data_IF_685420439893
#
_entry.id   IF_685420439893
#
_cell.length_a   1.000
_cell.length_b   1.000
_cell.length_c   1.000
_cell.angle_alpha   90.00
_cell.angle_beta   90.00
_cell.angle_gamma   90.00
#
_symmetry.space_group_name_H-M   'P 1'
#
loop_
_entity.id
_entity.type
_entity.pdbx_description
1 polymer ?
#
# COMPACT_ATOMS: atom_id res chain seq x y z
N UNK A 1 -17.94 55.14 -40.69
CA UNK A 1 -18.04 54.74 -39.39
C UNK A 1 -18.67 53.24 -39.71
N UNK A 2 -17.48 52.22 -40.18
CA UNK A 2 -18.25 50.94 -40.26
C UNK A 2 -17.71 50.08 -39.31
N UNK A 3 -18.38 49.42 -38.55
CA UNK A 3 -18.15 48.51 -37.58
C UNK A 3 -17.42 46.95 -38.02
N UNK A 4 -16.09 46.62 -37.37
CA UNK A 4 -15.61 45.35 -37.79
C UNK A 4 -16.88 44.14 -36.92
N UNK A 5 -17.34 42.69 -37.14
CA UNK A 5 -17.95 42.04 -36.57
C UNK A 5 -16.99 41.15 -35.51
N UNK A 6 -17.63 40.77 -34.57
CA UNK A 6 -16.87 40.08 -33.42
C UNK A 6 -17.22 38.78 -34.16
N UNK A 7 -15.69 38.28 -33.82
CA UNK A 7 -15.26 36.67 -34.29
C UNK A 7 -16.15 35.77 -32.91
N UNK A 8 -16.90 35.15 -32.48
CA UNK A 8 -17.68 34.18 -31.59
C UNK A 8 -16.25 33.10 -31.03
N UNK A 9 -16.09 33.60 -29.66
CA UNK A 9 -15.20 32.86 -28.88
C UNK A 9 -15.98 31.70 -28.65
N UNK A 10 -15.36 30.29 -29.43
CA UNK A 10 -15.73 29.06 -29.11
C UNK A 10 -15.26 28.91 -27.25
N UNK A 11 -16.28 27.62 -27.06
CA UNK A 11 -16.21 27.92 -25.45
C UNK A 11 -14.79 26.54 -25.43
N UNK A 12 -14.36 26.32 -24.47
CA UNK A 12 -13.05 25.32 -24.33
C UNK A 12 -14.07 24.19 -24.17
N UNK A 13 -13.40 22.87 -24.72
CA UNK A 13 -14.39 21.43 -24.27
C UNK A 13 -14.39 21.40 -23.24
N UNK A 14 -15.34 21.45 -22.66
CA UNK A 14 -15.46 20.27 -21.31
C UNK A 14 -15.11 19.46 -20.66
N UNK A 15 -13.85 19.50 -19.81
CA UNK A 15 -13.08 18.64 -19.14
C UNK A 15 -14.20 17.17 -18.68
N UNK A 16 -13.98 16.38 -19.65
CA UNK A 16 -14.87 14.98 -20.02
C UNK A 16 -13.78 14.22 -18.88
N UNK A 17 -14.03 13.97 -17.74
CA UNK A 17 -13.64 12.51 -17.07
C UNK A 17 -13.42 11.85 -17.82
N UNK A 18 -11.81 11.58 -17.28
CA UNK A 18 -11.50 9.95 -18.01
C UNK A 18 -12.18 8.89 -18.31
N UNK A 19 -12.31 8.43 -19.22
CA UNK A 19 -13.24 7.18 -19.22
C UNK A 19 -12.38 6.21 -18.02
N UNK A 20 -13.58 5.10 -17.29
CA UNK A 20 -13.17 4.60 -16.43
C UNK A 20 -11.61 3.53 -16.80
N UNK A 21 -10.77 3.41 -16.13
CA UNK A 21 -9.64 2.37 -16.36
C UNK A 21 -10.14 1.09 -15.83
N UNK A 22 -10.53 -0.09 -16.59
CA UNK A 22 -10.69 -1.54 -16.25
C UNK A 22 -9.68 -1.89 -16.01
N UNK A 23 -8.64 -2.16 -14.78
CA UNK A 23 -7.74 -3.15 -14.18
C UNK A 23 -8.20 -4.50 -14.46
N UNK A 24 -7.19 -5.18 -15.04
CA UNK A 24 -7.05 -6.43 -15.33
C UNK A 24 -8.32 -7.65 -14.66
N UNK A 25 -7.99 -7.22 -13.00
CA UNK A 25 -8.77 -7.92 -12.01
C UNK A 25 -9.53 -7.17 -11.47
N UNK A 26 -10.25 -6.21 -11.82
CA UNK A 26 -11.57 -5.20 -11.26
C UNK A 26 -12.50 -5.82 -11.07
N UNK A 27 -13.02 -7.06 -11.68
CA UNK A 27 -14.17 -7.92 -11.48
C UNK A 27 -13.87 -8.96 -11.05
N UNK A 28 -12.71 -9.76 -10.44
CA UNK A 28 -12.72 -10.56 -10.12
C UNK A 28 -13.12 -10.93 -8.81
N UNK A 29 -13.91 -12.14 -9.34
CA UNK A 29 -15.53 -12.53 -7.83
C UNK A 29 -14.62 -12.54 -6.43
N UNK A 30 -15.18 -11.72 -5.36
CA UNK A 30 -14.85 -12.11 -4.25
C UNK A 30 -15.54 -13.47 -3.60
N UNK A 31 -15.07 -14.42 -3.18
CA UNK A 31 -15.78 -15.60 -1.95
C UNK A 31 -16.93 -15.14 -1.13
N UNK A 32 -18.05 -15.63 -0.90
CA UNK A 32 -19.17 -15.23 0.24
C UNK A 32 -18.29 -15.42 1.24
N UNK A 33 -18.01 -14.39 2.39
CA UNK A 33 -17.76 -14.34 3.45
C UNK A 33 -16.17 -14.78 3.48
N UNK A 34 -15.23 -14.43 2.63
CA UNK A 34 -14.12 -13.52 2.00
C UNK A 34 -13.71 -12.44 2.74
N UNK A 35 -12.80 -12.02 3.93
CA UNK A 35 -12.57 -10.44 3.57
C UNK A 35 -11.54 -9.99 2.85
N UNK A 36 -11.44 -9.15 1.75
CA UNK A 36 -10.87 -8.32 0.69
C UNK A 36 -9.91 -7.21 1.65
N UNK A 37 -8.62 -6.96 1.50
CA UNK A 37 -7.90 -6.22 1.83
C UNK A 37 -6.92 -5.55 0.61
N UNK A 38 -6.78 -4.38 0.63
CA UNK A 38 -5.99 -4.22 -0.45
C UNK A 38 -4.90 -3.11 0.12
N UNK A 39 -3.88 -3.07 0.04
CA UNK A 39 -2.42 -2.05 0.59
C UNK A 39 -1.90 -1.36 -0.89
N UNK A 40 -2.18 0.17 -0.73
CA UNK A 40 -1.66 0.50 -2.04
C UNK A 40 -0.73 2.09 -1.29
N UNK A 41 0.68 2.31 -1.38
CA UNK A 41 1.18 3.32 -1.54
C UNK A 41 0.65 4.64 -2.93
N UNK A 42 -0.03 5.61 -2.31
CA UNK A 42 -1.15 6.52 -3.69
C UNK A 42 0.07 7.62 -4.04
N UNK A 43 1.03 8.02 -3.61
CA UNK A 43 1.94 8.98 -3.38
C UNK A 43 1.41 10.43 -3.63
N UNK A 44 0.52 10.32 -2.67
CA UNK A 44 -0.98 11.58 -2.52
C UNK A 44 -1.53 11.63 -2.80
N UNK A 45 -2.58 11.51 -2.07
CA UNK A 45 -4.30 10.78 -2.30
C UNK A 45 -4.48 11.78 -3.28
N UNK A 46 -4.72 13.01 -3.43
CA UNK A 46 -5.60 13.84 -4.08
C UNK A 46 -4.82 13.56 -6.10
N UNK A 47 -3.90 13.45 -5.70
CA UNK A 47 -3.25 12.74 -7.02
C UNK A 47 -3.91 11.66 -7.45
N UNK A 48 -3.57 10.67 -6.41
CA UNK A 48 -4.03 9.16 -6.83
C UNK A 48 -5.66 9.08 -7.51
N UNK A 49 -6.52 10.30 -6.18
CA UNK A 49 -8.17 10.28 -6.79
C UNK A 49 -8.50 10.92 -8.14
N UNK A 50 -7.66 11.89 -8.49
CA UNK A 50 -7.64 12.46 -9.48
C UNK A 50 -7.32 11.89 -10.90
N UNK A 51 -6.22 10.79 -10.79
CA UNK A 51 -5.84 10.27 -11.97
C UNK A 51 -6.42 8.69 -11.73
N UNK A 52 -7.96 8.55 -11.55
CA UNK A 52 -9.00 7.23 -11.32
C UNK A 52 -8.52 6.32 -10.18
N UNK A 53 -8.45 6.68 -9.04
CA UNK A 53 -8.38 5.79 -8.42
C UNK A 53 -9.84 5.07 -7.30
N UNK A 54 -10.85 6.22 -7.51
CA UNK A 54 -12.26 5.90 -7.59
C UNK A 54 -12.61 4.79 -8.87
N UNK A 55 -12.43 4.72 -10.06
CA UNK A 55 -12.72 4.10 -11.26
C UNK A 55 -12.16 2.72 -10.63
N UNK A 56 -10.87 3.01 -10.20
CA UNK A 56 -9.99 1.29 -9.90
C UNK A 56 -11.19 0.89 -8.52
N UNK A 57 -11.23 1.35 -7.50
CA UNK A 57 -12.22 0.99 -6.47
C UNK A 57 -13.60 0.52 -6.69
N UNK A 58 -13.97 0.92 -7.87
CA UNK A 58 -15.80 0.79 -7.78
C UNK A 58 -15.93 -1.05 -8.18
N UNK A 59 -16.87 -1.29 -7.51
CA UNK A 59 -17.36 -2.66 -7.66
C UNK A 59 -16.22 -3.65 -6.99
N UNK A 60 -15.03 -3.50 -6.42
CA UNK A 60 -14.32 -4.66 -5.71
C UNK A 60 -14.49 -5.48 -4.76
N UNK A 61 -15.32 -5.05 -4.13
CA UNK A 61 -15.79 -5.37 -2.74
C UNK A 61 -14.49 -5.64 -1.78
N UNK A 62 -13.53 -4.48 -1.64
CA UNK A 62 -12.78 -4.21 -0.68
C UNK A 62 -13.24 -3.98 -0.12
N UNK A 63 -13.23 -4.35 1.81
CA UNK A 63 -13.30 -4.34 3.17
C UNK A 63 -12.55 -3.17 3.98
N UNK A 64 -11.11 -4.08 3.62
CA UNK A 64 -9.58 -3.48 4.34
C UNK A 64 -9.20 -2.20 3.30
N UNK A 65 -9.09 -0.96 3.05
CA UNK A 65 -8.33 -0.15 2.52
C UNK A 65 -6.86 0.05 3.07
N UNK A 66 -5.60 0.22 3.02
CA UNK A 66 -4.47 0.53 3.51
C UNK A 66 -3.54 1.28 2.42
N UNK A 67 -3.76 2.74 3.13
CA UNK A 67 -2.81 3.43 2.40
C UNK A 67 -1.43 4.12 2.98
N UNK A 68 -0.09 3.89 1.58
CA UNK A 68 0.77 4.86 2.22
C UNK A 68 0.88 6.01 1.56
N UNK A 69 1.88 6.69 1.83
CA UNK A 69 2.19 8.02 1.36
C UNK A 69 0.72 9.15 0.98
N UNK A 70 -0.14 9.27 2.01
CA UNK A 70 -1.91 9.93 1.76
C UNK A 70 -0.87 11.49 1.58
N UNK A 71 0.31 11.97 2.24
CA UNK A 71 0.57 12.79 1.92
C UNK A 71 -0.51 14.31 2.05
N UNK A 72 -1.48 14.41 2.69
CA UNK A 72 -2.29 15.23 3.02
C UNK A 72 -3.06 14.88 4.84
N UNK A 73 -3.26 16.56 4.90
CA UNK A 73 -3.90 16.12 6.38
C UNK A 73 -5.14 15.58 6.28
N UNK A 74 -5.73 15.30 7.84
CA UNK A 74 -6.99 14.19 7.80
C UNK A 74 -8.19 14.17 7.10
N UNK A 75 -8.57 15.62 7.33
CA UNK A 75 -9.85 16.43 6.67
C UNK A 75 -10.18 15.60 5.22
N UNK A 76 -8.78 16.48 4.47
CA UNK A 76 -8.75 15.77 2.93
C UNK A 76 -8.80 14.59 2.95
N UNK A 77 -7.76 13.55 3.59
CA UNK A 77 -8.25 11.98 3.46
C UNK A 77 -9.31 11.57 3.28
N UNK A 78 -10.44 11.91 4.29
CA UNK A 78 -11.51 11.67 4.14
C UNK A 78 -12.70 12.05 3.09
N UNK A 79 -12.52 13.77 3.02
CA UNK A 79 -13.12 13.85 1.45
C UNK A 79 -12.94 13.16 0.57
N UNK A 80 -11.51 12.72 0.09
CA UNK A 80 -11.02 11.54 -0.94
C UNK A 80 -11.19 10.50 -0.66
N UNK A 81 -11.26 10.00 0.74
CA UNK A 81 -12.02 8.73 0.49
C UNK A 81 -13.62 8.38 0.04
N UNK A 82 -14.15 9.31 1.09
CA UNK A 82 -16.26 9.84 0.74
C UNK A 82 -15.89 9.55 -0.79
N UNK A 83 -15.48 10.40 -1.62
CA UNK A 83 -15.57 10.16 -3.05
C UNK A 83 -14.79 8.86 -3.76
N UNK A 84 -13.68 8.62 -3.20
CA UNK A 84 -13.35 7.33 -3.73
C UNK A 84 -14.39 5.99 -3.66
N UNK A 85 -14.70 5.91 -2.30
CA UNK A 85 -15.46 4.11 -2.11
C UNK A 85 -16.92 4.43 -2.08
N UNK A 86 -17.41 6.06 -2.16
CA UNK A 86 -18.96 6.51 -2.58
C UNK A 86 -19.55 6.23 -1.24
N UNK A 87 -19.29 6.25 -0.29
CA UNK A 87 -19.69 6.58 0.98
C UNK A 87 -19.13 6.45 2.40
N UNK A 88 -19.24 6.73 3.46
CA UNK A 88 -18.56 6.71 4.50
C UNK A 88 -17.81 5.45 5.15
N UNK A 89 -16.72 6.09 5.28
CA UNK A 89 -15.78 4.75 5.61
C UNK A 89 -15.02 5.04 7.43
N UNK A 90 -14.79 4.28 7.97
CA UNK A 90 -14.40 4.46 9.74
C UNK A 90 -12.80 4.75 9.07
N UNK A 91 -12.27 5.52 9.19
CA UNK A 91 -10.46 6.00 8.87
C UNK A 91 -9.73 5.93 10.28
N UNK A 92 -8.61 5.62 10.42
CA UNK A 92 -7.73 6.04 11.31
C UNK A 92 -6.23 6.17 10.48
N UNK A 93 -5.42 7.35 10.90
CA UNK A 93 -4.58 7.60 10.15
C UNK A 93 -3.58 8.46 10.71
N UNK A 94 -2.22 8.36 10.48
CA UNK A 94 -1.24 9.41 11.41
C UNK A 94 -0.86 10.24 10.04
N UNK A 95 -1.07 11.33 10.29
CA UNK A 95 -0.37 12.44 9.24
C UNK A 95 0.82 12.47 9.75
N UNK A 96 1.97 13.21 8.88
CA UNK A 96 3.14 13.19 9.24
C UNK A 96 3.42 15.04 9.45
N UNK A 97 4.08 15.18 10.53
CA UNK A 97 4.66 16.64 10.54
C UNK A 97 5.12 17.31 9.63
N UNK A 98 5.84 16.59 8.64
CA UNK A 98 6.60 17.06 7.72
C UNK A 98 5.72 17.40 6.34
N UNK A 99 5.02 18.17 5.80
CA UNK A 99 3.53 18.56 5.45
C UNK A 99 4.38 17.84 4.20
N UNK A 100 3.35 17.36 3.32
CA UNK A 100 3.24 16.99 1.84
C UNK A 100 3.93 15.68 1.85
N UNK A 101 4.64 15.03 2.84
CA UNK A 101 5.42 13.57 2.95
C UNK A 101 4.88 12.85 3.82
N UNK A 102 5.35 11.50 2.92
CA UNK A 102 4.58 10.27 3.98
C UNK A 102 3.15 10.40 4.49
N UNK A 103 2.58 10.11 5.83
CA UNK A 103 1.18 9.51 5.83
C UNK A 103 1.03 8.13 5.21
N UNK A 104 -0.21 7.63 6.52
CA UNK A 104 -0.23 6.28 5.94
C UNK A 104 -1.96 6.41 6.96
N UNK A 105 -2.89 5.48 6.75
CA UNK A 105 -4.16 5.39 6.99
C UNK A 105 -4.60 4.12 7.04
N UNK A 106 -5.56 3.61 7.87
CA UNK A 106 -6.31 2.27 7.71
C UNK A 106 -7.77 2.66 7.12
N UNK A 107 -8.46 2.40 6.44
CA UNK A 107 -9.54 2.50 5.95
C UNK A 107 -10.91 0.96 5.97
N UNK A 108 -11.79 1.35 6.24
CA UNK A 108 -13.09 -0.08 6.71
C UNK A 108 -14.54 0.47 6.74
N UNK A 109 -14.83 -0.65 6.09
CA UNK A 109 -16.51 -0.28 6.25
C UNK A 109 -16.77 -1.05 7.71
N UNK A 110 -16.37 -1.99 8.26
CA UNK A 110 -16.49 -2.69 10.25
C UNK A 110 -15.82 -1.13 10.91
N UNK A 111 -17.25 -1.67 11.52
CA UNK A 111 -16.72 -0.72 13.26
C UNK A 111 -15.47 -1.21 13.62
N UNK A 112 -14.67 -0.63 14.15
CA UNK A 112 -13.28 -0.69 14.22
C UNK A 112 -13.10 -0.52 15.99
N UNK A 113 -12.47 -1.46 16.38
CA UNK A 113 -11.87 -1.73 18.10
C UNK A 113 -11.02 -0.39 18.27
N UNK A 114 -9.80 -0.93 18.82
CA UNK A 114 -8.88 -0.03 19.60
C UNK A 114 -7.60 0.34 18.04
N UNK A 115 -7.19 1.59 18.55
CA UNK A 115 -6.41 2.36 17.41
C UNK A 115 -5.29 2.81 17.98
N UNK A 116 -4.17 2.13 17.34
CA UNK A 116 -2.89 3.09 17.55
C UNK A 116 -1.99 3.58 16.53
N UNK A 117 -0.95 4.32 17.26
CA UNK A 117 -0.19 5.07 16.15
C UNK A 117 1.70 5.14 17.03
N UNK A 118 1.82 5.01 15.97
CA UNK A 118 3.82 5.20 16.26
C UNK A 118 4.41 3.19 16.42
N UNK A 119 5.23 3.29 16.16
CA UNK A 119 5.73 2.12 15.78
C UNK A 119 6.56 1.28 17.31
N UNK A 120 6.51 2.41 18.66
CA UNK A 120 7.30 2.21 19.85
C UNK A 120 8.70 3.07 19.70
N UNK A 121 8.87 3.75 19.03
CA UNK A 121 9.83 4.67 19.53
C UNK A 121 9.38 6.02 18.78
N UNK A 122 9.78 7.04 20.35
CA UNK A 122 9.22 8.39 20.19
C UNK A 122 9.76 8.99 18.62
N UNK A 123 11.03 8.82 18.62
CA UNK A 123 11.51 9.74 17.16
C UNK A 123 10.51 9.69 16.13
N UNK A 124 10.04 8.87 15.99
CA UNK A 124 9.28 7.92 15.06
C UNK A 124 7.64 8.60 14.49
N UNK A 125 7.31 9.05 16.15
CA UNK A 125 5.81 9.52 16.42
C UNK A 125 4.88 10.79 15.60
N UNK A 126 5.58 11.57 14.76
CA UNK A 126 5.10 12.68 14.05
C UNK A 126 5.51 12.29 12.61
N UNK A 127 6.18 10.70 12.36
CA UNK A 127 6.63 10.89 10.70
C UNK A 127 5.96 10.20 10.24
N UNK A 128 4.21 9.63 10.85
CA UNK A 128 3.61 9.15 9.89
C UNK A 128 3.33 8.08 9.20
N UNK A 129 4.17 7.24 9.47
CA UNK A 129 4.71 5.83 8.81
C UNK A 129 3.71 4.29 9.87
N UNK A 130 3.40 3.96 10.63
CA UNK A 130 2.66 3.44 11.18
C UNK A 130 1.51 3.82 11.84
N UNK A 131 0.72 2.51 11.50
CA UNK A 131 -0.92 2.53 12.60
C UNK A 131 -1.34 1.98 12.33
N UNK A 132 -2.68 1.33 12.96
CA UNK A 132 -2.92 -0.31 13.58
C UNK A 132 -4.10 0.12 13.97
N UNK A 133 -5.55 -0.90 13.54
CA UNK A 133 -6.32 -0.92 13.84
C UNK A 133 -7.29 -2.21 14.02
N UNK A 134 -7.45 -2.59 15.15
CA UNK A 134 -8.36 -3.74 15.57
C UNK A 134 -9.25 -4.18 15.18
N UNK A 135 -9.82 -4.99 14.32
CA UNK A 135 -11.35 -5.37 13.17
C UNK A 135 -11.54 -7.21 14.21
N UNK A 136 -12.94 -6.51 13.87
CA UNK A 136 -13.59 -8.03 14.33
C UNK A 136 -14.02 -9.00 12.91
N UNK A 137 -13.73 -10.52 13.19
CA UNK A 137 -13.73 -11.34 12.35
C UNK A 137 -14.92 -12.27 12.51
N UNK A 138 -15.11 -12.76 11.13
CA UNK A 138 -16.19 -13.85 11.28
C UNK A 138 -16.39 -15.14 12.19
N UNK A 139 -15.08 -15.40 12.37
CA UNK A 139 -15.07 -16.40 13.44
C UNK A 139 -14.65 -15.88 14.93
N UNK A 140 -15.33 -14.69 15.03
CA UNK A 140 -15.29 -14.23 16.46
C UNK A 140 -13.90 -13.62 16.96
N UNK A 141 -13.42 -13.63 16.36
CA UNK A 141 -11.93 -13.21 16.51
C UNK A 141 -11.35 -11.90 16.23
N UNK A 142 -10.20 -11.21 16.47
CA UNK A 142 -9.90 -10.12 16.33
C UNK A 142 -8.77 -10.46 15.40
N UNK A 143 -8.54 -9.40 14.14
CA UNK A 143 -7.45 -9.14 13.20
C UNK A 143 -7.18 -7.27 13.28
N UNK A 144 -5.78 -7.36 13.53
CA UNK A 144 -5.23 -6.15 13.70
C UNK A 144 -4.52 -6.16 12.44
N UNK A 145 -5.24 -5.25 11.52
CA UNK A 145 -4.47 -4.69 10.07
C UNK A 145 -3.41 -3.33 10.86
N UNK A 146 -2.30 -3.33 10.07
CA UNK A 146 -1.73 -2.12 10.33
C UNK A 146 -1.27 -1.82 8.43
N UNK A 147 -1.18 -0.24 8.41
CA UNK A 147 -0.56 0.39 7.43
C UNK A 147 0.49 0.83 7.89
N UNK A 148 1.78 0.47 7.39
CA UNK A 148 3.53 0.69 7.32
C UNK A 148 3.90 1.50 6.24
N UNK A 149 4.68 2.53 6.46
CA UNK A 149 5.47 3.29 5.29
C UNK A 149 6.84 2.83 5.85
N UNK A 150 7.71 2.02 5.53
CA UNK A 150 9.11 2.11 5.59
C UNK A 150 9.65 3.27 4.96
N UNK A 151 10.81 3.93 5.53
CA UNK A 151 11.68 4.97 4.66
C UNK A 151 12.50 4.23 3.71
N UNK A 152 12.03 5.02 2.64
CA UNK A 152 13.33 4.55 1.30
C UNK A 152 14.14 3.89 1.39
N UNK A 153 15.37 5.28 2.19
CA UNK A 153 16.76 4.74 2.48
C UNK A 153 17.48 5.15 1.40
N UNK A 154 18.84 5.87 1.67
CA UNK A 154 19.60 6.47 0.76
C UNK A 154 21.05 6.12 1.78
N UNK A 155 21.80 5.06 1.10
CA UNK A 155 23.13 4.51 1.82
C UNK A 155 24.12 6.14 2.17
N UNK A 156 24.53 5.92 3.11
CA UNK A 156 25.35 6.28 3.70
C UNK A 156 25.04 8.02 4.16
N UNK A 157 23.57 7.91 4.34
CA UNK A 157 22.96 9.27 4.36
C UNK A 157 22.09 8.61 5.98
N UNK A 158 21.41 9.64 7.37
CA UNK A 158 20.97 9.95 7.60
C UNK A 158 19.29 8.96 7.66
N UNK A 159 19.24 9.10 6.52
CA UNK A 159 17.85 8.38 5.98
C UNK A 159 17.80 6.62 6.03
N UNK A 160 19.05 6.45 5.83
CA UNK A 160 19.62 5.04 6.08
C UNK A 160 19.62 4.67 7.29
N UNK A 161 19.85 5.70 8.18
CA UNK A 161 20.25 4.60 9.87
C UNK A 161 18.22 5.12 10.00
N UNK A 162 17.84 6.08 9.73
CA UNK A 162 16.51 6.14 10.43
C UNK A 162 15.58 4.98 9.60
N UNK A 163 16.20 4.38 8.65
CA UNK A 163 15.29 2.93 8.08
C UNK A 163 15.87 2.01 8.98
N UNK A 164 16.84 1.81 9.38
CA UNK A 164 17.35 0.85 10.21
C UNK A 164 16.83 0.23 11.34
N UNK A 165 16.89 1.81 11.88
CA UNK A 165 15.95 1.90 13.21
C UNK A 165 15.06 1.39 13.19
N UNK A 166 14.08 1.92 12.06
CA UNK A 166 12.36 1.51 11.71
C UNK A 166 12.48 -0.06 11.33
N UNK A 167 13.09 -0.40 11.14
CA UNK A 167 13.13 -2.17 11.02
C UNK A 167 13.23 -2.87 12.36
N UNK A 168 14.45 -2.56 13.07
CA UNK A 168 15.01 -2.91 14.66
C UNK A 168 13.31 -2.73 15.28
N UNK A 169 12.78 -1.08 15.14
CA UNK A 169 11.50 -1.51 15.77
C UNK A 169 10.21 -2.58 15.22
N UNK A 170 10.40 -2.35 13.65
CA UNK A 170 9.30 -3.43 13.01
C UNK A 170 9.38 -5.02 14.13
N UNK A 171 10.94 -5.47 13.84
CA UNK A 171 11.12 -6.53 14.81
C UNK A 171 10.69 -6.98 15.89
N UNK A 172 10.66 -6.09 16.96
CA UNK A 172 9.94 -5.70 18.60
C UNK A 172 8.95 -6.36 18.21
N UNK A 173 8.04 -5.07 17.25
CA UNK A 173 6.97 -5.33 17.07
C UNK A 173 5.98 -6.36 16.70
N UNK A 174 6.65 -6.84 15.52
CA UNK A 174 6.05 -8.43 14.77
C UNK A 174 6.40 -9.41 15.94
N UNK A 175 7.10 -8.91 16.31
CA UNK A 175 7.34 -10.33 17.81
C UNK A 175 5.72 -10.24 18.60
N UNK A 176 5.80 -8.64 19.27
CA UNK A 176 4.42 -8.45 20.05
C UNK A 176 3.44 -8.78 19.49
N UNK A 177 3.19 -8.21 18.32
CA UNK A 177 1.79 -8.83 17.46
C UNK A 177 1.22 -9.96 17.26
N UNK A 178 2.25 -10.91 17.41
CA UNK A 178 2.08 -12.54 16.86
C UNK A 178 2.31 -13.16 18.49
N UNK A 179 2.17 -12.63 19.23
CA UNK A 179 2.21 -13.18 21.15
C UNK A 179 1.13 -12.62 21.45
N UNK A 180 0.50 -11.49 20.82
CA UNK A 180 -0.84 -10.41 21.58
C UNK A 180 -1.99 -10.76 20.60
N UNK A 181 -2.17 -10.86 19.86
CA UNK A 181 -3.60 -10.96 18.51
C UNK A 181 -3.26 -11.80 18.14
N UNK A 182 -4.96 -12.36 17.76
CA UNK A 182 -5.28 -13.52 17.64
C UNK A 182 -4.73 -13.67 15.69
N UNK A 183 -5.11 -12.97 15.13
CA UNK A 183 -4.39 -12.55 13.45
C UNK A 183 -3.91 -11.08 13.70
N UNK A 184 -2.73 -11.39 12.76
CA UNK A 184 -2.03 -9.36 12.79
C UNK A 184 -1.91 -9.86 10.95
N UNK A 185 -2.06 -8.64 10.22
CA UNK A 185 -1.99 -8.05 8.70
C UNK A 185 -1.37 -6.95 8.74
N UNK A 186 0.56 -7.20 8.37
CA UNK A 186 1.18 -5.52 8.18
C UNK A 186 1.39 -5.43 6.46
N UNK A 187 0.55 -4.50 6.44
CA UNK A 187 0.63 -4.30 5.00
C UNK A 187 1.12 -3.05 4.31
N UNK A 188 1.81 -2.81 3.18
CA UNK A 188 1.93 -1.37 2.47
C UNK A 188 3.59 -1.38 1.91
N UNK A 189 4.07 -0.29 1.54
CA UNK A 189 5.09 -0.16 1.29
C UNK A 189 6.59 -0.10 2.05
N UNK A 190 6.79 -1.25 2.11
CA UNK A 190 8.19 -1.38 2.91
C UNK A 190 9.49 -1.56 2.52
N UNK A 191 9.56 -0.73 1.15
CA UNK A 191 10.58 0.06 0.49
C UNK A 191 12.11 -1.34 0.61
N UNK A 192 11.46 -2.41 0.54
CA UNK A 192 12.88 -3.33 0.46
C UNK A 192 12.16 -4.30 -0.33
N UNK A 193 13.03 -5.06 -1.56
CA UNK A 193 12.20 -5.97 -1.88
C UNK A 193 13.13 -7.52 -1.20
N UNK A 194 12.95 -8.52 -0.80
CA UNK A 194 13.89 -9.68 0.00
C UNK A 194 14.65 -10.01 -1.20
N UNK A 195 14.00 -10.84 -1.92
CA UNK A 195 14.63 -11.45 -2.74
C UNK A 195 15.21 -11.13 -4.31
N UNK A 196 16.07 -11.85 -4.76
CA UNK A 196 16.68 -11.91 -6.14
C UNK A 196 14.88 -11.66 -7.04
N UNK A 197 14.74 -12.14 -6.65
CA UNK A 197 13.11 -12.43 -7.56
C UNK A 197 11.87 -11.22 -7.44
N UNK A 198 12.29 -10.61 -6.60
CA UNK A 198 11.76 -9.10 -6.31
C UNK A 198 11.90 -7.91 -6.59
N UNK A 199 12.91 -7.93 -7.04
CA UNK A 199 13.59 -6.84 -8.58
C UNK A 199 13.62 -7.18 -9.79
N UNK A 200 13.41 -6.48 -10.60
CA UNK A 200 14.21 -6.97 -11.98
C UNK A 200 15.50 -5.90 -12.29
N UNK A 201 16.30 -7.12 -12.60
CA UNK A 201 17.88 -6.53 -12.80
C UNK A 201 18.59 -6.49 -11.37
N UNK A 202 18.43 -7.34 -10.85
CA UNK A 202 18.81 -7.15 -9.24
C UNK A 202 20.59 -7.21 -8.85
N UNK A 203 21.01 -7.74 -10.27
CA UNK A 203 23.04 -7.72 -9.67
C UNK A 203 23.11 -6.07 -9.69
N UNK A 204 22.22 -5.30 -10.58
CA UNK A 204 23.01 -3.50 -10.53
C UNK A 204 22.61 -3.24 -9.21
N UNK A 205 21.94 -3.28 -8.48
CA UNK A 205 21.10 -2.95 -7.39
C UNK A 205 21.42 -3.49 -6.16
N UNK A 206 22.11 -4.71 -5.57
CA UNK A 206 22.49 -5.26 -4.27
C UNK A 206 23.20 -3.78 -3.59
N UNK A 207 24.06 -3.09 -4.18
CA UNK A 207 24.44 -1.67 -3.82
C UNK A 207 23.40 -0.80 -3.50
N UNK A 208 22.19 -0.72 -3.28
CA UNK A 208 21.68 0.36 -3.85
C UNK A 208 20.53 0.20 -2.57
N UNK A 209 19.70 1.42 -1.74
CA UNK A 209 18.50 1.15 -0.72
C UNK A 209 17.52 0.34 -1.33
N UNK A 210 16.78 -0.17 -0.84
CA UNK A 210 15.80 -0.76 -1.09
C UNK A 210 16.59 -2.45 -1.23
N UNK A 211 17.62 -2.85 -1.24
CA UNK A 211 18.28 -3.75 -2.13
C UNK A 211 19.78 -4.08 -1.26
N UNK A 212 19.81 -3.47 -0.41
CA UNK A 212 20.82 -3.80 0.51
C UNK A 212 21.02 -5.14 1.19
N UNK A 213 22.43 -5.95 1.23
CA UNK A 213 22.18 -7.41 2.11
C UNK A 213 21.41 -7.22 3.67
N UNK A 214 22.17 -6.25 4.22
CA UNK A 214 21.15 -5.69 5.51
C UNK A 214 20.06 -5.02 5.52
N UNK A 215 19.30 -4.76 4.70
CA UNK A 215 18.03 -4.48 4.54
C UNK A 215 16.81 -5.69 4.34
N UNK A 216 17.61 -6.87 3.04
CA UNK A 216 16.74 -7.95 2.93
C UNK A 216 16.91 -8.62 4.18
N UNK A 217 18.16 -8.78 5.47
CA UNK A 217 18.08 -9.69 6.70
C UNK A 217 17.26 -9.35 7.16
N UNK A 218 16.71 -8.21 7.22
CA UNK A 218 15.57 -7.75 8.26
C UNK A 218 14.40 -8.99 7.37
N UNK A 219 14.16 -8.98 6.51
CA UNK A 219 12.97 -9.45 5.64
C UNK A 219 13.54 -11.59 5.56
N UNK A 220 14.35 -12.01 5.92
CA UNK A 220 14.67 -13.19 6.33
C UNK A 220 14.97 -13.38 7.98
N UNK A 221 14.42 -12.57 9.22
CA UNK A 221 14.26 -12.84 10.18
C UNK A 221 12.89 -12.91 9.89
N UNK A 222 11.75 -11.82 9.49
CA UNK A 222 10.56 -11.77 9.75
C UNK A 222 9.58 -12.63 9.29
N UNK A 223 10.70 -13.16 8.04
CA UNK A 223 9.88 -14.78 7.42
C UNK A 223 10.68 -15.86 7.74
N UNK A 224 11.33 -16.03 8.44
CA UNK A 224 12.45 -16.91 9.10
C UNK A 224 11.65 -17.42 10.48
N UNK A 225 12.09 -18.54 11.05
CA UNK A 225 11.77 -19.01 12.11
C UNK A 225 12.38 -17.95 13.41
N UNK A 226 12.71 -17.21 13.30
CA UNK A 226 12.84 -16.00 14.16
C UNK A 226 11.61 -15.13 14.99
N UNK A 227 10.73 -15.10 13.98
CA UNK A 227 9.82 -14.37 13.58
C UNK A 227 8.53 -15.52 13.06
N UNK A 228 8.79 -15.58 11.77
CA UNK A 228 8.05 -16.14 11.63
C UNK A 228 7.00 -16.12 10.85
N UNK A 229 5.99 -14.51 11.01
CA UNK A 229 5.55 -13.96 9.67
C UNK A 229 5.03 -14.92 8.50
N UNK A 230 4.63 -14.64 7.52
CA UNK A 230 4.46 -14.80 6.48
C UNK A 230 4.37 -13.96 5.36
N UNK A 231 4.95 -14.23 4.18
CA UNK A 231 4.86 -13.24 3.22
C UNK A 231 3.45 -13.67 2.11
N UNK A 232 2.37 -13.17 2.50
CA UNK A 232 1.01 -13.95 1.46
C UNK A 232 1.26 -13.76 0.06
N UNK A 233 1.31 -12.94 -0.33
CA UNK A 233 1.78 -12.56 -1.66
C UNK A 233 2.69 -13.55 -2.43
N UNK A 234 3.92 -13.82 -2.32
CA UNK A 234 5.10 -14.30 -2.52
C UNK A 234 4.62 -15.95 -2.31
N UNK A 235 3.84 -16.24 -1.28
CA UNK A 235 3.15 -17.96 -0.90
C UNK A 235 2.24 -18.39 -1.65
N UNK A 236 1.39 -17.22 -1.97
CA UNK A 236 0.28 -17.32 -3.25
C UNK A 236 0.88 -17.62 -4.49
N UNK A 237 1.94 -16.81 -4.81
CA UNK A 237 2.24 -16.66 -5.94
C UNK A 237 3.41 -17.75 -6.58
N UNK A 238 4.42 -18.40 -5.61
CA UNK A 238 4.92 -19.10 -5.88
C UNK A 238 6.43 -18.95 -6.12
N UNK A 239 7.22 -19.61 -6.89
CA UNK A 239 8.65 -19.41 -7.01
C UNK A 239 8.75 -18.96 -8.14
N UNK A 240 8.52 -17.23 -8.66
CA UNK A 240 8.35 -16.51 -9.69
C UNK A 240 9.21 -15.63 -9.83
N UNK A 241 9.85 -14.64 -10.52
CA UNK A 241 10.07 -13.59 -10.73
C UNK A 241 8.75 -12.75 -9.90
N UNK A 242 9.21 -11.76 -9.50
CA UNK A 242 7.78 -10.80 -9.12
C UNK A 242 6.87 -11.34 -8.33
N UNK A 243 5.48 -11.23 -8.37
CA UNK A 243 4.58 -9.90 -9.01
C UNK A 243 5.37 -8.59 -8.25
N UNK A 244 5.22 -7.92 -9.62
CA UNK A 244 6.32 -6.19 -8.73
C UNK A 244 5.21 -5.70 -8.35
N UNK A 245 5.82 -4.36 -7.65
CA UNK A 245 3.95 -3.72 -7.40
C UNK A 245 5.06 -1.94 -7.32
N UNK A 246 5.93 -2.39 -7.90
CA UNK A 246 6.43 -0.84 -7.79
C UNK A 246 7.29 -0.48 -9.19
N UNK A 247 6.66 0.31 -9.89
CA UNK A 247 7.94 0.97 -11.22
C UNK A 247 7.97 2.67 -11.24
N UNK A 248 9.20 3.04 -11.88
CA UNK A 248 9.55 4.37 -11.92
C UNK A 248 9.14 4.83 -12.92
N UNK A 249 8.34 6.29 -12.34
CA UNK A 249 7.68 7.09 -13.59
C UNK A 249 8.95 7.14 -14.88
N UNK A 250 9.86 7.30 -14.67
CA UNK A 250 11.00 7.53 -15.84
C UNK A 250 11.46 6.32 -16.58
N UNK A 251 11.63 6.60 -17.91
CA UNK A 251 12.19 5.75 -18.76
C UNK A 251 10.65 5.00 -19.18
N UNK A 252 11.53 3.67 -19.96
CA UNK A 252 10.57 2.94 -20.11
C UNK A 252 10.11 1.25 -18.90
N UNK A 253 10.79 1.46 -17.65
CA UNK A 253 10.36 0.71 -16.80
C UNK A 253 8.90 0.11 -16.72
N UNK A 254 7.78 0.93 -16.47
CA UNK A 254 6.80 0.27 -16.96
C UNK A 254 6.77 -1.10 -17.68
N UNK A 255 6.95 -0.01 -19.54
CA UNK A 255 6.12 -0.89 -20.44
C UNK A 255 7.45 -2.23 -20.00
N UNK A 256 8.27 -2.36 -19.54
CA UNK A 256 9.35 -3.57 -20.11
C UNK A 256 9.44 -3.99 -18.57
N UNK A 257 8.49 -4.01 -17.94
CA UNK A 257 7.95 -4.69 -16.25
C UNK A 257 9.50 -4.52 -15.41
N UNK A 258 10.42 -3.44 -15.98
CA UNK A 258 11.41 -3.54 -14.55
C UNK A 258 11.26 -2.88 -13.35
N UNK A 259 10.42 -3.80 -12.72
CA UNK A 259 9.69 -3.65 -11.28
C UNK A 259 10.54 -3.66 -10.18
N UNK A 260 9.80 -3.51 -8.98
CA UNK A 260 10.18 -4.34 -7.53
C UNK A 260 9.29 -4.34 -7.26
N UNK A 261 9.20 -5.59 -6.19
CA UNK A 261 8.32 -5.90 -5.47
C UNK A 261 8.71 -5.28 -3.92
N UNK A 262 7.83 -3.82 -3.39
CA UNK A 262 8.21 -4.14 -1.81
C UNK A 262 6.88 -3.43 -0.86
N UNK A 263 5.69 -3.57 -1.73
CA UNK A 263 4.62 -3.35 -0.99
C UNK A 263 4.20 -4.70 -0.46
N UNK A 264 4.03 -5.28 0.74
CA UNK A 264 3.53 -6.55 1.08
C UNK A 264 2.18 -6.59 1.96
N UNK A 265 1.75 -7.51 2.00
CA UNK A 265 0.34 -8.36 2.85
C UNK A 265 1.27 -9.35 4.29
N UNK A 266 2.00 -8.75 5.16
CA UNK A 266 2.86 -10.10 5.71
C UNK A 266 2.18 -10.29 6.76
N UNK A 267 1.65 -11.65 7.06
CA UNK A 267 0.25 -12.28 8.23
C UNK A 267 1.27 -12.77 9.32
N UNK A 268 0.59 -12.84 10.36
CA UNK A 268 0.39 -14.15 11.33
C UNK A 268 0.47 -15.92 10.54
N UNK A 269 1.00 -16.63 10.96
CA UNK A 269 0.80 -17.73 10.22
C UNK A 269 -0.69 -18.50 10.20
N UNK A 270 -1.71 -18.20 11.28
CA UNK A 270 -3.07 -18.94 11.29
C UNK A 270 -4.15 -17.71 10.18
N UNK A 271 -3.41 -16.29 10.08
CA UNK A 271 -3.96 -15.80 9.38
C UNK A 271 -3.70 -15.78 7.30
N UNK A 272 -2.48 -16.23 8.04
CA UNK A 272 -1.69 -16.76 5.97
C UNK A 272 -2.46 -17.44 5.90
N UNK A 273 -2.84 -19.06 6.57
CA UNK A 273 -3.43 -19.82 6.16
C UNK A 273 -4.90 -19.68 5.45
N UNK A 274 -5.34 -18.51 5.85
CA UNK A 274 -6.71 -18.22 5.19
C UNK A 274 -6.38 -17.86 3.98
N UNK A 275 -5.43 -17.34 3.65
CA UNK A 275 -5.36 -16.43 2.19
C UNK A 275 -5.59 -17.36 1.32
N UNK A 276 -6.78 -16.88 0.10
CA UNK A 276 -6.82 -18.06 -0.79
C UNK A 276 -6.39 -17.17 -2.62
N UNK A 277 -6.29 -15.89 -2.36
CA UNK A 277 -6.15 -15.48 -3.70
C UNK A 277 -5.29 -14.11 -3.12
N UNK A 278 -3.36 -13.64 -4.24
CA UNK A 278 -3.20 -11.94 -4.19
C UNK A 278 -2.88 -11.86 -5.68
N UNK A 279 -3.11 -10.87 -5.57
CA UNK A 279 -3.08 -9.94 -6.63
C UNK A 279 -2.53 -8.52 -7.06
N UNK A 280 -1.69 -8.23 -7.46
CA UNK A 280 -1.29 -7.07 -8.17
C UNK A 280 -1.89 -6.27 -9.25
N UNK A 281 -2.91 -5.51 -8.38
CA UNK A 281 -3.43 -4.43 -9.96
C UNK A 281 -2.79 -3.52 -10.77
N UNK A 282 -1.75 -4.16 -11.35
CA UNK A 282 -1.08 -3.49 -12.30
C UNK A 282 -2.02 -2.72 -13.57
N UNK A 283 -1.86 -1.31 -13.53
CA UNK A 283 -3.02 -0.53 -14.54
C UNK A 283 -2.26 -1.25 -15.78
N UNK A 284 -3.39 -1.26 -16.82
CA UNK A 284 -3.01 -2.02 -18.37
C UNK A 284 -2.09 -1.08 -19.03
N UNK A 285 -2.02 0.25 -18.73
CA UNK A 285 -0.85 1.08 -19.63
C UNK A 285 0.02 1.97 -18.38
N UNK A 286 1.10 2.58 -19.04
CA UNK A 286 1.67 3.75 -18.20
C UNK A 286 1.34 4.94 -17.95
N UNK A 287 0.13 5.19 -18.72
CA UNK A 287 -0.32 6.37 -18.73
C UNK A 287 -2.12 6.46 -17.55
N UNK A 288 -2.35 4.95 -17.34
CA UNK A 288 -3.50 4.63 -16.94
C UNK A 288 -3.25 4.36 -15.39
N UNK A 289 -2.06 4.12 -15.20
CA UNK A 289 -1.62 4.31 -13.48
C UNK A 289 -1.90 5.32 -12.58
N UNK A 290 -2.51 5.54 -11.24
CA UNK A 290 -2.96 6.44 -10.28
C UNK A 290 -1.22 6.34 -9.66
N UNK A 291 -0.68 5.98 -9.24
CA UNK A 291 0.70 6.07 -8.82
C UNK A 291 1.58 4.97 -9.36
N UNK A 292 3.02 5.17 -9.08
CA UNK A 292 3.99 4.48 -9.03
C UNK A 292 4.05 2.93 -8.61
N UNK A 293 2.93 3.13 -7.32
CA UNK A 293 2.66 1.65 -7.25
C UNK A 293 1.82 1.21 -7.82
N UNK A 294 1.53 -0.13 -8.25
CA UNK A 294 0.33 -1.02 -7.91
C UNK A 294 -0.81 -1.51 -6.63
N UNK A 295 -1.62 -1.12 -6.03
CA UNK A 295 -2.28 -2.22 -5.31
C UNK A 295 -2.32 -4.08 -5.41
N UNK A 296 -1.50 -3.87 -3.99
CA UNK A 296 -2.04 -5.43 -3.18
C UNK A 296 -3.02 -5.88 -2.68
N UNK A 297 -3.66 -6.54 -3.54
CA UNK A 297 -4.93 -6.99 -2.86
C UNK A 297 -5.14 -8.83 -2.79
N UNK A 298 -5.51 -8.52 -1.62
CA UNK A 298 -5.87 -9.98 -0.96
C UNK A 298 -7.17 -10.45 -0.52
N UNK A 299 -7.65 -11.79 -0.67
CA UNK A 299 -8.71 -12.12 -0.35
C UNK A 299 -8.13 -13.18 1.05
N UNK A 300 -9.38 -13.40 2.13
CA UNK A 300 -8.42 -13.82 3.26
C UNK A 300 -9.73 -14.76 3.83
N UNK A 301 -10.09 -16.19 3.78
CA UNK A 301 -11.39 -16.98 3.94
C UNK A 301 -11.68 -17.08 5.55
N UNK A 302 -12.37 -16.91 5.96
CA UNK A 302 -12.94 -16.67 7.26
C UNK A 302 -14.23 -18.17 7.88
#
# INVERSE_FOLDING_TARGET
>A
MTSKPSTPVTAAPTDQAPAAVVHANAHAPKEPGALRVATVNVNGIRAAHRKGMPAWFAGRGVDVLTLQEVRAPSDILETMLEDITGQDWHVHDAVAAAKGRAGVAVATLAEHGERRSGIGDEYFDDAGRWVEVDLPTPDGKTLTVVSAYVHSGEVDTPKQVDKYRFLDQMVLRLQQLRQEKDYALVTGDLNVGHTERDIKNWKGNVKKAGFLPEERAYFDRFFGEEIGWKDVARELAGDVDGPYTWWSWRGQAYDKDTGWRIDYQMATPELAAKATQAVVDRAPSWDTRFSDHAPLVVDYQF
#
